data_IF_523507512211
#
_entry.id   IF_523507512211
#
_cell.length_a   1.000
_cell.length_b   1.000
_cell.length_c   1.000
_cell.angle_alpha   90.00
_cell.angle_beta   90.00
_cell.angle_gamma   90.00
#
_symmetry.space_group_name_H-M   'P 1'
#
loop_
_entity.id
_entity.type
_entity.pdbx_description
1 polymer ?
#
# COMPACT_ATOMS: atom_id res chain seq x y z
N UNK A 1 37.98 -36.74 -36.55
CA UNK A 1 36.46 -36.43 -36.67
C UNK A 1 35.16 -36.76 -35.96
N UNK A 2 35.18 -37.90 -35.83
CA UNK A 2 34.28 -38.82 -34.85
C UNK A 2 34.08 -38.21 -33.32
N UNK A 3 35.16 -38.40 -32.66
CA UNK A 3 35.10 -37.64 -31.41
C UNK A 3 34.99 -37.36 -30.82
N UNK A 4 35.22 -35.66 -31.36
CA UNK A 4 34.36 -34.60 -31.36
C UNK A 4 33.30 -34.60 -31.39
N UNK A 5 32.38 -34.60 -32.11
CA UNK A 5 30.71 -34.74 -32.79
C UNK A 5 30.29 -36.11 -31.35
N UNK A 6 31.01 -37.50 -31.11
CA UNK A 6 30.51 -37.88 -30.34
C UNK A 6 30.61 -36.90 -28.68
N UNK A 7 31.82 -36.64 -28.25
CA UNK A 7 31.67 -35.49 -27.27
C UNK A 7 30.27 -34.56 -26.99
N UNK A 8 30.62 -33.72 -27.93
CA UNK A 8 29.44 -33.03 -28.27
C UNK A 8 27.84 -33.32 -28.32
N UNK A 9 27.91 -34.32 -28.67
CA UNK A 9 26.32 -35.05 -28.59
C UNK A 9 26.12 -35.49 -27.11
N UNK A 10 26.70 -36.03 -26.22
CA UNK A 10 27.10 -36.37 -24.82
C UNK A 10 27.28 -35.30 -24.14
N UNK A 11 27.25 -33.53 -24.18
CA UNK A 11 27.61 -32.37 -23.39
C UNK A 11 26.26 -32.37 -23.54
N UNK A 12 25.63 -32.48 -24.97
CA UNK A 12 24.32 -31.67 -25.13
C UNK A 12 23.12 -32.56 -24.22
N UNK A 13 23.47 -33.91 -24.42
CA UNK A 13 22.68 -34.60 -24.12
C UNK A 13 22.21 -34.51 -22.54
N UNK A 14 23.35 -34.41 -21.66
CA UNK A 14 23.74 -34.20 -20.81
C UNK A 14 23.25 -32.96 -19.68
N UNK A 15 23.63 -31.34 -20.51
CA UNK A 15 23.35 -30.54 -20.21
C UNK A 15 21.51 -30.86 -20.18
N UNK A 16 20.55 -31.16 -21.17
CA UNK A 16 19.59 -31.70 -21.49
C UNK A 16 18.55 -32.09 -20.29
N UNK A 17 19.43 -33.50 -19.78
CA UNK A 17 18.93 -33.51 -18.58
C UNK A 17 19.24 -32.79 -17.67
N UNK A 18 19.94 -31.87 -17.16
CA UNK A 18 20.09 -31.22 -16.09
C UNK A 18 19.06 -29.74 -16.00
N UNK A 19 19.24 -29.31 -17.52
CA UNK A 19 17.67 -28.72 -17.93
C UNK A 19 16.35 -29.27 -17.69
N UNK A 20 15.85 -30.15 -17.85
CA UNK A 20 15.05 -30.86 -17.40
C UNK A 20 14.79 -31.11 -16.08
N UNK A 21 15.30 -31.72 -15.31
CA UNK A 21 15.10 -31.82 -14.05
C UNK A 21 14.96 -30.52 -13.26
N UNK A 22 15.96 -29.25 -14.07
CA UNK A 22 15.68 -27.87 -13.42
C UNK A 22 14.31 -27.64 -13.57
N UNK A 23 13.96 -27.34 -14.99
CA UNK A 23 12.65 -26.98 -15.08
C UNK A 23 11.54 -27.71 -14.21
N UNK A 24 11.46 -29.07 -13.94
CA UNK A 24 10.55 -29.91 -13.21
C UNK A 24 11.08 -29.13 -11.47
N UNK A 25 11.91 -29.28 -10.81
CA UNK A 25 12.19 -28.88 -10.15
C UNK A 25 11.35 -26.98 -9.52
N UNK A 26 12.27 -26.32 -10.36
CA UNK A 26 11.46 -24.84 -10.67
C UNK A 26 10.12 -24.87 -10.93
N UNK A 27 9.93 -24.85 -12.04
CA UNK A 27 9.11 -24.97 -12.27
C UNK A 27 7.45 -25.91 -11.97
N UNK A 28 7.85 -26.61 -11.38
CA UNK A 28 6.47 -27.37 -11.02
C UNK A 28 6.54 -27.17 -9.45
N UNK A 29 7.45 -27.94 -8.75
CA UNK A 29 7.75 -28.56 -7.13
C UNK A 29 7.86 -27.77 -6.05
N UNK A 30 8.79 -26.53 -6.87
CA UNK A 30 9.16 -25.24 -6.04
C UNK A 30 7.71 -24.05 -6.06
N UNK A 31 7.16 -23.59 -7.20
CA UNK A 31 5.64 -23.18 -7.00
C UNK A 31 4.71 -24.14 -6.31
N UNK A 32 4.81 -25.43 -6.61
CA UNK A 32 4.03 -26.34 -5.20
C UNK A 32 3.93 -26.27 -3.71
N UNK A 33 5.13 -25.94 -3.71
CA UNK A 33 6.06 -25.80 -2.33
C UNK A 33 5.64 -24.77 -2.20
N UNK A 34 5.63 -23.66 -2.83
CA UNK A 34 5.62 -22.08 -2.22
C UNK A 34 3.88 -21.93 -1.93
N UNK A 35 3.22 -22.59 -2.90
CA UNK A 35 1.88 -22.40 -3.19
C UNK A 35 1.25 -23.19 -1.91
N UNK A 36 0.88 -24.63 -1.03
CA UNK A 36 0.79 -25.15 -0.35
C UNK A 36 1.82 -24.16 1.05
N UNK A 37 2.78 -24.01 1.26
CA UNK A 37 3.17 -23.03 2.35
C UNK A 37 2.28 -21.52 2.47
N UNK A 38 2.09 -20.77 1.16
CA UNK A 38 1.02 -19.48 1.50
C UNK A 38 -0.01 -20.01 2.36
N UNK A 39 -0.73 -21.26 2.05
CA UNK A 39 -2.17 -21.67 2.41
C UNK A 39 -2.11 -21.40 4.17
N UNK A 40 -1.07 -21.73 4.76
CA UNK A 40 -0.58 -21.67 6.31
C UNK A 40 -1.23 -19.84 6.69
N UNK A 41 -0.70 -18.96 5.75
CA UNK A 41 -0.92 -17.61 5.25
C UNK A 41 -2.41 -16.99 4.78
N UNK A 42 -3.16 -18.20 4.40
CA UNK A 42 -4.16 -17.77 3.39
C UNK A 42 -4.47 -16.17 3.10
N UNK A 43 -4.89 -15.30 3.95
CA UNK A 43 -5.40 -13.64 3.87
C UNK A 43 -4.35 -13.11 3.36
N UNK A 44 -3.06 -13.27 3.65
CA UNK A 44 -2.19 -12.46 2.49
C UNK A 44 -1.51 -13.26 1.07
N UNK A 45 -1.66 -14.62 1.19
CA UNK A 45 -1.58 -14.83 -0.11
C UNK A 45 -2.82 -14.61 -1.01
N UNK A 46 -3.95 -14.81 -0.77
CA UNK A 46 -5.14 -14.40 -1.26
C UNK A 46 -5.39 -12.74 -1.37
N UNK A 47 -4.61 -12.24 -1.44
CA UNK A 47 -4.65 -10.16 -1.73
C UNK A 47 -4.62 -9.71 -0.54
N UNK A 48 -4.63 -10.41 0.84
CA UNK A 48 -5.51 -9.63 2.56
C UNK A 48 -7.10 -8.59 1.65
N UNK A 49 -7.63 -8.98 0.91
CA UNK A 49 -9.05 -8.53 0.82
C UNK A 49 -9.84 -8.51 1.99
N UNK A 50 -10.47 -7.06 1.95
CA UNK A 50 -11.30 -6.54 3.31
C UNK A 50 -12.37 -6.62 2.47
N UNK A 51 -13.66 -7.34 3.91
CA UNK A 51 -14.99 -7.52 3.74
C UNK A 51 -15.65 -6.37 4.76
N UNK A 52 -16.89 -5.79 4.00
CA UNK A 52 -17.81 -5.27 4.81
C UNK A 52 -19.04 -5.44 4.37
N UNK A 53 -19.75 -6.10 5.36
CA UNK A 53 -21.50 -6.86 5.57
C UNK A 53 -21.43 -7.79 4.24
N UNK A 54 -20.20 -8.85 4.14
CA UNK A 54 -19.86 -9.80 3.66
C UNK A 54 -19.81 -9.94 2.57
N UNK A 55 -19.22 -8.65 1.49
CA UNK A 55 -19.19 -7.82 0.13
C UNK A 55 -17.37 -7.83 0.66
N UNK A 56 -16.56 -8.27 -0.29
CA UNK A 56 -15.31 -7.80 -0.86
C UNK A 56 -15.37 -6.06 -1.33
N UNK A 57 -14.63 -4.98 -0.67
CA UNK A 57 -14.57 -3.67 -0.52
C UNK A 57 -13.56 -3.26 -1.57
N UNK A 58 -12.32 -4.45 -1.31
CA UNK A 58 -10.43 -4.02 -1.78
C UNK A 58 -9.83 -4.70 -1.28
N UNK A 59 -8.35 -4.70 -1.10
CA UNK A 59 -7.44 -5.30 -0.15
C UNK A 59 -6.82 -3.99 0.60
N UNK A 60 -6.39 -4.17 1.56
CA UNK A 60 -5.75 -3.54 2.80
C UNK A 60 -4.39 -3.21 1.86
N UNK A 61 -4.06 -3.47 0.93
CA UNK A 61 -2.53 -3.33 0.99
C UNK A 61 -2.49 -2.16 -0.31
N UNK A 62 -3.58 -1.93 -0.99
CA UNK A 62 -3.79 -0.80 -2.25
C UNK A 62 -4.47 0.24 -1.96
N UNK A 63 -4.25 1.43 -1.64
CA UNK A 63 -4.90 2.64 -1.72
C UNK A 63 -5.97 3.12 -2.46
N UNK A 64 -6.88 3.11 -1.84
CA UNK A 64 -8.41 3.92 -2.62
C UNK A 64 -8.59 5.07 -2.50
N UNK A 65 -8.75 5.86 -3.79
CA UNK A 65 -9.52 7.19 -4.22
C UNK A 65 -10.66 7.40 -2.59
N UNK A 66 -10.47 7.79 -1.43
CA UNK A 66 -11.63 8.34 -0.80
C UNK A 66 -11.82 9.99 -0.69
N UNK A 67 -10.80 10.87 -1.27
CA UNK A 67 -10.97 12.08 -1.37
C UNK A 67 -12.19 13.10 -1.60
N UNK A 68 -13.25 12.40 -2.05
CA UNK A 68 -14.50 12.83 -2.09
C UNK A 68 -15.52 12.39 -1.36
N UNK A 69 -15.12 11.78 -0.31
CA UNK A 69 -16.04 11.38 1.18
C UNK A 69 -15.41 12.16 2.30
N UNK A 70 -15.74 12.87 2.53
CA UNK A 70 -15.17 13.97 4.00
C UNK A 70 -14.84 13.46 5.46
N UNK A 71 -16.11 12.12 5.31
CA UNK A 71 -16.63 11.60 6.59
C UNK A 71 -15.06 10.03 6.75
N UNK A 72 -14.12 9.92 5.66
CA UNK A 72 -13.51 8.89 5.72
C UNK A 72 -12.28 9.68 5.86
N UNK A 73 -10.99 9.34 5.93
CA UNK A 73 -9.61 9.33 5.98
C UNK A 73 -9.00 9.25 4.50
N UNK A 74 -8.53 10.27 3.89
CA UNK A 74 -7.54 9.90 2.67
C UNK A 74 -6.39 9.69 3.04
N UNK A 75 -5.96 8.90 2.01
CA UNK A 75 -4.63 8.38 1.96
C UNK A 75 -3.64 9.44 1.64
N UNK A 76 -2.47 9.36 1.26
CA UNK A 76 -1.39 10.29 0.67
C UNK A 76 -1.68 10.04 -1.02
N UNK A 77 -1.22 11.04 -1.85
CA UNK A 77 -1.49 11.40 -3.32
C UNK A 77 -1.45 10.35 -4.18
N UNK A 78 -1.98 10.31 -4.97
CA UNK A 78 -1.87 9.05 -6.30
C UNK A 78 -1.39 10.21 -7.61
N UNK A 79 0.20 9.51 -8.09
CA UNK A 79 -0.38 10.00 -9.62
C UNK A 79 -0.77 9.37 -10.57
N UNK A 80 -1.14 7.77 -10.33
CA UNK A 80 -1.80 7.50 -11.22
C UNK A 80 -3.53 6.91 -10.50
N UNK A 81 -4.01 8.04 -10.02
CA UNK A 81 -5.08 8.00 -9.59
C UNK A 81 -5.55 6.83 -8.95
N UNK A 82 -4.92 5.94 -8.01
CA UNK A 82 -5.03 4.93 -7.59
C UNK A 82 -5.14 4.03 -8.67
N UNK A 83 -5.13 3.88 -9.44
CA UNK A 83 -5.10 2.90 -10.87
C UNK A 83 -4.44 1.34 -10.28
N UNK A 84 -5.18 0.67 -9.71
CA UNK A 84 -4.44 -0.86 -9.37
C UNK A 84 -3.81 -1.87 -10.11
N UNK A 85 -4.06 -1.15 -11.54
CA UNK A 85 -3.23 -1.63 -12.74
C UNK A 85 -2.36 -1.18 -13.43
N UNK A 86 -1.78 0.29 -12.71
CA UNK A 86 -1.09 1.04 -13.10
C UNK A 86 -0.20 1.49 -11.74
N UNK A 87 0.46 0.77 -11.11
CA UNK A 87 1.10 1.14 -10.29
C UNK A 87 2.59 2.32 -10.62
N UNK A 88 2.72 3.83 -10.05
CA UNK A 88 4.18 4.04 -10.21
C UNK A 88 3.94 5.87 -9.88
N UNK A 89 4.52 5.97 -9.68
CA UNK A 89 4.85 7.40 -9.20
C UNK A 89 5.28 9.02 -10.37
N UNK A 90 5.27 10.06 -9.69
CA UNK A 90 5.37 11.20 -10.34
C UNK A 90 6.36 11.17 -11.11
N UNK A 91 7.42 11.18 -10.48
CA UNK A 91 8.92 10.93 -11.30
C UNK A 91 9.34 12.07 -11.37
N UNK A 92 9.06 13.27 -10.40
CA UNK A 92 9.07 14.92 -10.68
C UNK A 92 10.59 14.84 -9.72
N UNK A 93 11.42 15.84 -10.20
CA UNK A 93 12.21 16.24 -9.87
C UNK A 93 12.18 16.89 -8.08
N UNK A 94 12.89 16.42 -6.85
CA UNK A 94 12.25 17.33 -5.81
C UNK A 94 13.04 18.30 -5.58
N UNK A 95 13.81 18.76 -6.65
CA UNK A 95 14.58 20.05 -6.66
C UNK A 95 13.60 21.29 -7.94
N UNK A 96 12.59 20.29 -8.11
CA UNK A 96 12.13 21.07 -9.88
C UNK A 96 11.21 22.26 -9.11
N UNK A 97 11.10 23.01 -10.23
CA UNK A 97 10.15 24.14 -9.80
C UNK A 97 8.49 23.45 -9.50
N UNK A 98 8.12 22.43 -11.02
CA UNK A 98 6.95 22.08 -10.60
C UNK A 98 6.94 21.38 -9.73
N UNK A 99 7.07 20.54 -8.86
CA UNK A 99 7.49 19.62 -7.68
C UNK A 99 7.28 20.83 -6.16
N UNK A 100 7.91 22.30 -6.31
CA UNK A 100 7.78 22.92 -5.21
C UNK A 100 5.89 23.72 -5.48
N UNK A 101 5.54 23.96 -6.77
CA UNK A 101 3.85 24.99 -6.41
C UNK A 101 3.06 23.69 -6.63
N UNK A 102 3.14 22.19 -6.46
CA UNK A 102 2.60 21.44 -6.39
C UNK A 102 2.42 21.38 -4.90
N UNK A 103 3.63 20.98 -4.06
CA UNK A 103 3.52 20.65 -2.63
C UNK A 103 3.05 21.85 -1.80
N UNK A 104 3.07 23.58 -2.13
CA UNK A 104 2.58 25.00 -1.69
C UNK A 104 0.78 24.41 -2.16
N UNK A 105 0.47 24.15 -3.57
CA UNK A 105 -0.51 23.79 -3.64
C UNK A 105 -1.24 23.24 -2.76
N UNK A 106 -0.72 21.65 -2.78
CA UNK A 106 -1.71 20.52 -1.93
C UNK A 106 -1.70 21.14 -0.62
N UNK A 107 -0.52 21.26 0.02
CA UNK A 107 -0.27 22.01 1.44
C UNK A 107 -1.79 22.95 2.02
N UNK A 108 -1.85 24.20 1.03
CA UNK A 108 -3.08 25.04 1.29
C UNK A 108 -4.22 24.29 1.46
N UNK A 109 -4.39 23.27 0.29
CA UNK A 109 -5.21 22.10 0.36
C UNK A 109 -5.93 21.60 1.18
N UNK A 110 -5.23 20.94 2.13
CA UNK A 110 -5.00 19.58 3.30
C UNK A 110 -5.16 20.90 3.96
N UNK A 111 -4.70 21.61 4.72
CA UNK A 111 -5.04 22.53 5.61
C UNK A 111 -5.95 22.84 5.54
N UNK A 112 -7.28 23.90 4.31
CA UNK A 112 -7.78 23.80 4.87
C UNK A 112 -9.31 22.90 4.63
N UNK A 113 -8.89 22.32 4.19
CA UNK A 113 -9.71 20.67 3.96
C UNK A 113 -10.02 20.37 5.90
N UNK A 114 -8.73 20.50 6.49
CA UNK A 114 -8.91 19.62 7.68
C UNK A 114 -8.85 21.18 9.39
N UNK A 115 -9.26 22.28 8.21
CA UNK A 115 -8.85 23.49 9.33
C UNK A 115 -7.63 23.46 9.93
N UNK A 116 -6.91 23.19 9.49
CA UNK A 116 -5.31 23.98 10.20
C UNK A 116 -4.62 24.51 9.37
N UNK A 117 -3.43 24.93 10.66
CA UNK A 117 -2.24 26.28 9.90
C UNK A 117 -1.62 24.96 9.18
N UNK A 118 -1.24 25.52 7.54
CA UNK A 118 -0.40 25.00 6.37
C UNK A 118 1.04 24.51 7.19
N UNK A 119 1.44 25.14 8.34
CA UNK A 119 2.61 25.15 8.97
C UNK A 119 2.65 23.25 9.90
N UNK A 120 1.67 22.53 10.32
CA UNK A 120 0.94 21.69 10.63
C UNK A 120 0.90 20.20 9.59
N UNK A 121 0.67 20.88 8.13
CA UNK A 121 0.67 19.52 7.80
C UNK A 121 1.83 19.22 7.31
N UNK A 122 2.00 17.40 7.63
CA UNK A 122 3.17 16.94 7.44
C UNK A 122 3.85 16.46 6.01
N UNK A 123 5.18 16.15 5.88
CA UNK A 123 5.63 15.99 4.65
C UNK A 123 4.85 14.88 3.47
N UNK A 124 4.40 14.30 4.22
CA UNK A 124 3.86 12.75 3.81
C UNK A 124 2.25 13.33 3.12
N UNK A 125 1.77 14.03 3.65
CA UNK A 125 0.26 14.83 2.84
C UNK A 125 0.33 15.25 1.91
N UNK A 126 1.59 15.93 1.56
CA UNK A 126 1.90 16.49 0.40
C UNK A 126 2.73 15.94 -0.65
N UNK A 127 3.28 14.97 -0.61
CA UNK A 127 4.14 14.36 -1.45
C UNK A 127 3.58 12.62 -2.23
N UNK A 128 3.29 12.37 -3.58
CA UNK A 128 2.27 11.22 -3.97
C UNK A 128 3.49 9.91 -3.61
N UNK A 129 2.59 8.92 -3.28
CA UNK A 129 3.37 7.69 -3.60
C UNK A 129 4.18 7.30 -4.22
N UNK A 130 5.05 6.71 -3.58
CA UNK A 130 6.16 6.41 -4.98
C UNK A 130 5.20 5.42 -5.77
N UNK A 131 4.60 4.40 -5.48
CA UNK A 131 3.93 3.40 -6.01
C UNK A 131 2.69 4.20 -6.61
N UNK A 132 2.13 4.68 -6.08
CA UNK A 132 0.71 5.51 -6.36
C UNK A 132 -0.48 5.18 -5.69
N UNK A 133 -0.01 3.81 -5.10
CA UNK A 133 -1.14 2.40 -4.21
C UNK A 133 -0.94 2.40 -2.89
N UNK A 134 0.08 3.44 -2.35
CA UNK A 134 0.58 3.25 -0.61
C UNK A 134 -0.68 3.10 0.59
N UNK A 135 -1.47 2.48 0.94
CA UNK A 135 -2.16 2.72 1.97
C UNK A 135 -2.06 3.23 3.11
N UNK A 136 -0.53 3.44 3.13
CA UNK A 136 0.03 3.97 4.47
C UNK A 136 0.08 5.46 4.72
N UNK A 137 -0.13 6.17 5.88
CA UNK A 137 -0.42 7.62 6.19
C UNK A 137 0.74 7.98 7.43
N UNK A 138 1.55 8.30 7.90
CA UNK A 138 1.84 8.96 8.94
C UNK A 138 0.97 9.12 10.10
N UNK A 139 1.41 9.43 11.66
CA UNK A 139 0.40 9.18 12.74
C UNK A 139 0.09 11.10 12.58
N UNK A 140 1.11 11.74 12.09
CA UNK A 140 0.94 12.91 12.14
C UNK A 140 -0.43 13.68 10.97
N UNK A 141 -0.15 12.68 9.87
CA UNK A 141 -1.50 13.18 8.68
C UNK A 141 -3.21 12.51 9.23
N UNK A 142 -2.58 11.79 9.84
CA UNK A 142 -4.06 10.36 11.11
C UNK A 142 -5.00 11.82 11.46
N UNK A 143 -3.98 12.42 12.59
CA UNK A 143 -4.24 13.09 13.43
C UNK A 143 -4.84 14.93 13.15
N UNK A 144 -4.49 15.33 11.73
CA UNK A 144 -4.71 16.06 11.32
C UNK A 144 -6.29 16.05 10.65
N UNK A 145 -6.62 15.09 10.73
CA UNK A 145 -7.99 14.25 9.73
C UNK A 145 -9.03 14.12 10.85
N UNK A 146 -8.63 13.74 11.95
CA UNK A 146 -9.74 13.59 12.94
C UNK A 146 -10.71 14.83 13.32
N UNK A 147 -10.55 15.85 13.03
CA UNK A 147 -11.66 16.70 13.06
C UNK A 147 -13.11 16.91 11.82
N UNK A 148 -12.00 16.72 11.08
CA UNK A 148 -12.88 16.79 9.96
C UNK A 148 -13.72 15.48 9.87
N UNK A 149 -13.28 14.29 9.88
CA UNK A 149 -13.60 12.65 10.07
C UNK A 149 -14.75 12.78 11.25
N UNK A 150 -14.45 13.15 12.35
CA UNK A 150 -15.46 12.94 13.57
C UNK A 150 -17.01 13.82 13.06
N UNK A 151 -16.61 15.42 12.10
CA UNK A 151 -17.59 15.95 11.98
C UNK A 151 -18.55 15.42 11.02
N UNK A 152 -18.01 14.58 9.91
CA UNK A 152 -18.87 14.36 8.78
C UNK A 152 -19.11 13.02 9.04
N UNK A 153 -18.48 12.20 9.78
CA UNK A 153 -19.11 10.20 10.44
C UNK A 153 -20.34 10.77 11.87
N UNK A 154 -20.55 11.90 12.02
CA UNK A 154 -21.06 11.82 13.30
C UNK A 154 -20.55 10.94 14.49
N UNK A 155 -19.50 10.66 14.63
CA UNK A 155 -18.96 10.01 15.89
C UNK A 155 -18.37 11.21 16.54
N UNK A 156 -18.04 10.73 17.71
CA UNK A 156 -17.24 11.72 18.31
C UNK A 156 -15.25 11.77 18.34
N UNK A 157 -15.13 13.12 18.34
CA UNK A 157 -13.46 13.20 18.39
C UNK A 157 -12.99 12.24 19.11
N UNK A 158 -12.94 12.13 20.28
CA UNK A 158 -12.41 10.88 21.20
C UNK A 158 -12.48 9.60 20.50
N UNK A 159 -13.91 9.07 19.77
CA UNK A 159 -13.87 7.99 19.12
C UNK A 159 -13.07 7.88 17.91
N UNK A 160 -12.93 8.77 17.18
CA UNK A 160 -12.03 8.73 15.50
C UNK A 160 -11.04 9.00 15.83
N UNK A 161 -10.35 9.57 17.24
CA UNK A 161 -9.06 9.46 17.72
C UNK A 161 -8.62 7.88 18.82
N UNK A 162 -9.48 7.03 19.33
CA UNK A 162 -9.15 5.85 19.42
C UNK A 162 -8.92 4.98 18.26
N UNK A 163 -10.06 4.81 17.54
CA UNK A 163 -9.63 4.46 15.84
C UNK A 163 -8.08 4.41 15.14
N UNK A 164 -7.75 5.85 15.03
CA UNK A 164 -6.12 6.53 14.58
C UNK A 164 -5.32 5.40 15.67
N UNK A 165 -5.48 5.87 16.51
CA UNK A 165 -4.73 5.09 17.82
C UNK A 165 -4.13 3.70 17.55
N UNK A 166 -5.79 2.42 17.62
CA UNK A 166 -5.61 1.52 17.15
C UNK A 166 -5.25 1.26 16.10
N UNK A 167 -5.07 1.98 15.06
CA UNK A 167 -4.33 1.51 14.08
C UNK A 167 -3.22 2.15 13.50
N UNK A 168 -2.43 2.55 14.55
CA UNK A 168 -1.35 3.26 14.49
C UNK A 168 -0.70 1.82 14.64
N UNK A 169 0.78 1.65 13.80
CA UNK A 169 1.43 0.58 13.55
C UNK A 169 3.12 1.10 14.11
N UNK A 170 3.49 0.56 14.92
CA UNK A 170 4.92 1.16 15.45
C UNK A 170 6.13 0.22 14.73
N UNK A 171 7.06 0.88 14.52
CA UNK A 171 8.32 -0.09 14.14
C UNK A 171 8.50 -1.17 14.43
N UNK A 172 8.74 -1.85 12.82
CA UNK A 172 9.24 -3.37 13.20
C UNK A 172 10.12 -3.99 13.92
N UNK A 173 9.75 -4.72 15.06
CA UNK A 173 10.84 -5.12 15.90
C UNK A 173 11.75 -3.88 16.78
N UNK A 174 10.74 -2.98 16.77
CA UNK A 174 10.87 -1.16 17.57
C UNK A 174 11.69 -0.61 16.82
N UNK A 175 12.92 -1.01 15.84
CA UNK A 175 13.46 -0.22 15.45
C UNK A 175 13.60 0.00 13.53
N UNK A 176 13.32 -1.38 13.02
CA UNK A 176 12.90 -1.08 11.59
C UNK A 176 11.72 -0.58 11.07
N UNK A 177 12.00 0.39 10.28
CA UNK A 177 10.47 1.46 9.44
C UNK A 177 10.07 2.91 10.69
N UNK A 178 8.93 3.11 10.10
CA UNK A 178 8.21 4.18 10.44
C UNK A 178 7.11 3.98 10.99
N UNK A 179 6.32 4.35 12.08
CA UNK A 179 5.41 4.41 12.41
C UNK A 179 4.17 4.99 11.55
N UNK A 180 2.85 4.28 11.12
CA UNK A 180 2.08 4.17 10.00
C UNK A 180 0.82 3.46 10.56
N UNK A 181 -0.23 4.60 9.89
CA UNK A 181 -1.80 4.32 9.48
C UNK A 181 -2.14 3.68 8.51
N UNK A 182 -2.29 2.25 8.30
CA UNK A 182 -3.21 1.87 7.26
C UNK A 182 -4.88 2.46 7.00
N UNK A 183 -5.15 3.48 5.68
CA UNK A 183 -5.71 4.29 5.84
C UNK A 183 -6.89 3.55 5.30
N UNK A 184 -7.16 2.17 4.39
CA UNK A 184 -7.93 1.44 4.44
C UNK A 184 -8.64 0.58 5.67
N UNK A 185 -7.96 0.06 6.34
CA UNK A 185 -8.24 -0.67 7.51
C UNK A 185 -8.85 0.38 8.37
N UNK A 186 -8.36 1.83 9.08
CA UNK A 186 -9.04 2.33 9.60
C UNK A 186 -10.17 2.56 8.98
N UNK A 187 -10.76 2.78 7.57
CA UNK A 187 -11.73 3.23 7.16
C UNK A 187 -12.54 2.67 7.31
N UNK A 188 -12.08 0.89 7.14
CA UNK A 188 -13.19 0.27 7.26
C UNK A 188 -14.06 0.12 9.08
N UNK A 189 -13.13 0.09 9.57
CA UNK A 189 -13.30 0.50 11.03
C UNK A 189 -14.21 1.84 11.51
N UNK A 190 -14.11 2.31 10.76
CA UNK A 190 -14.89 3.75 10.97
C UNK A 190 -16.15 4.09 10.50
N UNK A 191 -16.32 2.67 9.43
CA UNK A 191 -17.70 2.81 8.55
C UNK A 191 -18.47 1.37 9.68
N UNK A 192 -17.83 0.18 10.12
CA UNK A 192 -18.05 -0.21 11.03
C UNK A 192 -18.29 0.30 12.06
N UNK A 193 -18.21 1.00 12.93
CA UNK A 193 -18.69 1.95 13.98
C UNK A 193 -19.74 3.10 13.75
N UNK A 194 -20.06 3.43 12.52
CA UNK A 194 -21.31 4.21 12.34
C UNK A 194 -22.97 3.33 12.45
N UNK A 195 -22.85 1.85 12.44
CA UNK A 195 -23.93 1.36 12.69
C UNK A 195 -24.08 0.95 14.31
#
# INVERSE_FOLDING_TARGET
>A
MNSTLSGLVSAVWRSTRVLLALLVVLGLFYPAAVWVAGRAFAHNADGSMMSLDGRTVGSSLIAQDTSKDPALFHPRMSAGDYDGLASGGSNLSPVGEEITAQVAEQRALIARENGVDEAVVPADAVTASSSGLDPHISPEYARIQIERVAKNSGLSRSAVAQLVKKHTQGRTLGFAGEEVVNVNDLNLDLLAAKD
#
